data_IF_230213569872
#
_entry.id   IF_230213569872
#
_cell.length_a   1.000
_cell.length_b   1.000
_cell.length_c   1.000
_cell.angle_alpha   90.00
_cell.angle_beta   90.00
_cell.angle_gamma   90.00
#
_symmetry.space_group_name_H-M   'P 1'
#
loop_
_entity.id
_entity.type
_entity.pdbx_description
1 polymer ?
#
# COMPACT_ATOMS: atom_id res chain seq x y z
N UNK A 1 -15.15 -1.61 2.67
CA UNK A 1 -14.69 -2.38 2.30
C UNK A 1 -14.86 -3.91 2.91
N UNK A 2 -14.08 -4.82 1.99
CA UNK A 2 -14.07 -5.84 2.49
C UNK A 2 -12.68 -6.41 2.72
N UNK A 3 -12.47 -7.43 4.04
CA UNK A 3 -10.58 -7.62 4.00
C UNK A 3 -10.53 -9.16 3.79
N UNK A 4 -9.73 -9.75 3.13
CA UNK A 4 -9.39 -11.12 2.92
C UNK A 4 -8.25 -10.98 3.84
N UNK A 5 -7.97 -12.19 4.75
CA UNK A 5 -7.13 -12.46 5.84
C UNK A 5 -5.70 -13.10 5.45
N UNK A 6 -5.65 -12.74 4.52
CA UNK A 6 -3.99 -13.17 3.73
C UNK A 6 -2.83 -12.62 4.31
N UNK A 7 -1.83 -12.54 5.13
CA UNK A 7 -1.20 -11.81 5.62
C UNK A 7 -0.32 -11.73 4.90
N UNK A 8 0.51 -12.95 3.46
CA UNK A 8 1.39 -12.11 2.64
C UNK A 8 0.40 -11.09 1.89
N UNK A 9 -0.35 -11.39 1.21
CA UNK A 9 -1.09 -10.36 0.50
C UNK A 9 -2.70 -10.08 1.11
N UNK A 10 -2.57 -9.01 1.06
CA UNK A 10 -4.19 -8.13 1.63
C UNK A 10 -4.24 -7.75 0.22
N UNK A 11 -5.56 -8.25 -0.11
CA UNK A 11 -6.42 -7.37 -0.57
C UNK A 11 -7.87 -7.16 0.07
N UNK A 12 -8.48 -5.82 -0.50
CA UNK A 12 -10.11 -5.70 -0.27
C UNK A 12 -10.96 -5.23 -1.74
N UNK A 13 -11.87 -5.51 -1.27
CA UNK A 13 -12.76 -4.98 -2.57
C UNK A 13 -13.33 -3.54 -2.08
N UNK A 14 -13.23 -3.05 -3.37
CA UNK A 14 -13.73 -1.54 -3.36
C UNK A 14 -14.50 -0.78 -3.90
N UNK A 15 -15.88 -0.28 -4.20
CA UNK A 15 -16.77 0.03 -5.19
C UNK A 15 -16.66 1.96 -5.36
N UNK A 16 -16.03 2.26 -6.36
CA UNK A 16 -15.95 3.90 -6.84
C UNK A 16 -17.08 4.39 -6.32
N UNK A 17 -16.83 5.52 -5.50
CA UNK A 17 -17.62 5.91 -5.24
C UNK A 17 -18.23 7.70 -5.54
N UNK A 18 -18.82 8.57 -5.97
CA UNK A 18 -19.62 9.59 -6.43
C UNK A 18 -18.80 10.40 -6.52
N UNK A 19 -17.73 10.48 -4.88
CA UNK A 19 -16.68 11.78 -4.48
C UNK A 19 -15.46 11.36 -5.11
N UNK A 20 -15.41 10.22 -5.40
CA UNK A 20 -14.09 9.41 -5.79
C UNK A 20 -14.21 9.47 -7.42
N UNK A 21 -14.77 9.86 -8.04
CA UNK A 21 -14.85 10.39 -9.96
C UNK A 21 -15.02 11.74 -10.13
N UNK A 22 -14.49 11.62 -11.13
CA UNK A 22 -13.97 13.08 -11.78
C UNK A 22 -15.48 13.16 -12.79
N UNK A 23 -15.69 14.50 -13.51
CA UNK A 23 -16.40 14.53 -14.31
C UNK A 23 -16.66 13.82 -15.32
N UNK A 24 -15.29 13.15 -15.98
CA UNK A 24 -15.28 12.04 -16.94
C UNK A 24 -16.05 10.74 -16.82
N UNK A 25 -16.24 10.36 -15.06
CA UNK A 25 -16.76 9.17 -14.85
C UNK A 25 -15.24 8.27 -14.36
N UNK A 26 -14.76 8.91 -14.18
CA UNK A 26 -13.50 8.18 -14.08
C UNK A 26 -12.66 8.18 -12.53
N UNK A 27 -12.54 7.28 -11.75
CA UNK A 27 -11.55 7.91 -10.51
C UNK A 27 -11.17 8.64 -10.57
N UNK A 28 -10.78 9.73 -9.89
CA UNK A 28 -9.37 10.73 -9.74
C UNK A 28 -8.40 10.45 -9.20
N UNK A 29 -7.11 10.56 -9.95
CA UNK A 29 -5.93 9.68 -9.74
C UNK A 29 -5.42 10.06 -7.96
N UNK A 30 -5.58 11.19 -7.63
CA UNK A 30 -5.25 11.46 -6.21
C UNK A 30 -6.27 10.46 -5.21
N UNK A 31 -7.78 10.07 -5.45
CA UNK A 31 -8.25 8.65 -4.99
C UNK A 31 -7.83 7.65 -4.89
N UNK A 32 -6.82 7.34 -6.28
CA UNK A 32 -6.44 6.13 -5.98
C UNK A 32 -5.15 6.18 -5.27
N UNK A 33 -3.90 6.72 -5.26
CA UNK A 33 -3.05 7.41 -4.29
C UNK A 33 -3.67 7.37 -2.66
N UNK A 34 -4.97 8.09 -2.42
CA UNK A 34 -5.81 7.51 -1.38
C UNK A 34 -6.58 6.09 -0.75
N UNK A 35 -6.53 5.63 -1.89
CA UNK A 35 -6.81 4.10 -1.56
C UNK A 35 -5.95 3.51 -1.52
N UNK A 36 -4.37 3.33 -2.07
CA UNK A 36 -3.62 2.76 -1.64
C UNK A 36 -2.44 3.34 -0.38
N UNK A 37 -3.24 4.60 -0.02
CA UNK A 37 -2.44 4.91 1.55
C UNK A 37 -3.17 4.28 2.63
N UNK A 38 -4.27 4.09 2.11
CA UNK A 38 -5.23 3.27 3.35
C UNK A 38 -5.28 1.69 3.14
N UNK A 39 -4.89 1.28 1.92
CA UNK A 39 -4.48 -0.32 2.27
C UNK A 39 -3.45 -0.80 2.80
N UNK A 40 -2.34 0.09 2.28
CA UNK A 40 -0.94 0.04 2.88
C UNK A 40 -0.86 0.18 4.48
N UNK A 41 -1.58 1.26 4.80
CA UNK A 41 -1.84 0.80 6.68
C UNK A 41 -2.42 -0.38 7.32
N UNK A 42 -3.96 -0.20 6.55
CA UNK A 42 -4.75 -1.84 7.08
C UNK A 42 -3.75 -2.89 6.97
N UNK A 43 -2.70 -3.08 6.00
CA UNK A 43 -1.94 -4.27 5.80
C UNK A 43 -0.85 -4.13 7.08
N UNK A 44 0.18 -3.01 6.78
CA UNK A 44 0.85 -2.95 7.92
C UNK A 44 0.35 -3.19 9.36
N UNK A 45 -0.51 -2.44 9.58
CA UNK A 45 -1.00 -2.72 11.08
C UNK A 45 -1.70 -4.43 11.45
N UNK A 46 -2.14 -5.25 10.14
CA UNK A 46 -1.92 -6.51 10.32
C UNK A 46 -0.59 -7.31 10.85
N UNK A 47 0.21 -6.43 10.31
CA UNK A 47 1.59 -7.45 10.40
C UNK A 47 2.09 -6.93 11.47
N UNK A 48 2.14 -5.78 12.33
CA UNK A 48 2.09 -5.83 13.45
C UNK A 48 2.95 -4.34 13.52
N UNK A 49 3.35 -3.54 12.47
CA UNK A 49 3.74 -2.58 12.26
C UNK A 49 3.69 -1.23 11.41
N UNK A 50 2.26 -1.00 11.69
CA UNK A 50 1.77 -0.23 11.41
C UNK A 50 1.37 1.41 12.12
N UNK A 51 0.51 2.32 11.70
CA UNK A 51 1.15 3.90 12.84
C UNK A 51 1.11 3.39 14.31
N UNK A 52 0.35 2.55 15.00
CA UNK A 52 0.59 2.80 16.35
C UNK A 52 1.55 2.21 16.55
N UNK A 53 2.35 1.00 16.45
CA UNK A 53 3.54 0.50 16.18
C UNK A 53 4.79 1.54 16.45
N UNK A 54 4.63 2.45 15.00
CA UNK A 54 5.75 3.18 14.79
C UNK A 54 5.12 4.42 16.02
N UNK A 55 4.58 4.98 16.11
CA UNK A 55 4.22 6.21 17.05
C UNK A 55 4.48 6.25 18.07
N UNK A 56 3.88 4.89 18.91
CA UNK A 56 4.50 4.30 19.78
C UNK A 56 5.75 4.46 20.41
N UNK A 57 6.69 4.32 19.67
CA UNK A 57 8.12 4.27 19.29
C UNK A 57 8.86 5.56 18.85
N UNK A 58 8.35 6.69 18.66
CA UNK A 58 8.51 8.17 18.30
C UNK A 58 9.37 7.40 16.60
N UNK A 59 8.73 6.72 15.83
CA UNK A 59 9.35 6.40 14.95
C UNK A 59 8.20 6.70 13.54
N UNK A 60 8.86 7.10 12.41
CA UNK A 60 7.46 7.08 11.56
C UNK A 60 7.56 6.74 10.19
N UNK A 61 6.76 6.14 9.88
CA UNK A 61 7.16 5.47 8.20
C UNK A 61 6.87 6.88 6.78
N UNK A 62 8.02 6.69 6.23
CA UNK A 62 8.12 7.68 5.01
C UNK A 62 8.25 6.84 3.97
N UNK A 63 7.52 7.64 2.62
CA UNK A 63 7.95 7.07 1.30
C UNK A 63 8.64 7.95 0.98
N UNK A 64 9.52 6.68 0.20
CA UNK A 64 10.80 8.10 -0.30
C UNK A 64 10.50 8.02 -1.77
N UNK A 65 9.83 6.56 -2.39
CA UNK A 65 9.83 6.51 -4.25
C UNK A 65 8.32 6.04 -4.27
N UNK A 66 7.35 6.51 -5.41
CA UNK A 66 6.39 5.57 -5.70
C UNK A 66 6.69 5.45 -7.26
N UNK A 67 6.70 4.31 -7.77
CA UNK A 67 6.48 4.46 -9.58
C UNK A 67 4.86 3.97 -9.76
N UNK A 68 4.29 4.11 -10.42
CA UNK A 68 2.60 3.74 -10.52
C UNK A 68 2.85 3.99 -12.35
N UNK A 69 2.09 2.40 -12.44
CA UNK A 69 1.48 2.45 -14.22
C UNK A 69 0.32 2.37 -14.22
N UNK A 70 -0.54 3.07 -15.12
CA UNK A 70 -1.72 3.17 -15.26
C UNK A 70 -2.04 2.34 -16.65
N UNK A 71 -2.92 1.62 -16.50
CA UNK A 71 -3.46 1.23 -18.21
C UNK A 71 -4.51 2.11 -18.13
N UNK A 72 -5.57 1.80 -16.93
CA UNK A 72 -6.97 2.72 -17.56
C UNK A 72 -7.55 3.08 -15.69
N UNK A 73 -7.73 3.95 -15.38
CA UNK A 73 -8.66 4.47 -13.96
C UNK A 73 -9.36 3.70 -13.65
N UNK A 74 -10.05 3.38 -12.79
CA UNK A 74 -11.39 2.57 -12.44
C UNK A 74 -12.71 3.59 -12.97
N UNK A 75 -13.77 2.82 -13.20
CA UNK A 75 -15.04 3.60 -13.01
C UNK A 75 -15.97 4.00 -12.55
N UNK A 76 -16.70 4.74 -12.48
CA UNK A 76 -17.67 5.46 -11.69
C UNK A 76 -18.36 4.10 -11.27
N UNK A 77 -18.88 3.66 -9.93
CA UNK A 77 -19.25 2.36 -9.51
C UNK A 77 -18.88 1.12 -9.99
N UNK A 78 -17.99 0.96 -10.52
CA UNK A 78 -16.92 -0.24 -11.19
C UNK A 78 -16.85 -0.58 -9.19
N UNK A 79 -16.74 -2.18 -9.36
CA UNK A 79 -16.41 -2.51 -8.00
C UNK A 79 -14.62 -3.12 -8.80
N UNK A 80 -13.79 -3.28 -7.73
CA UNK A 80 -12.42 -3.57 -7.90
C UNK A 80 -11.81 -4.24 -7.01
N UNK A 81 -10.55 -4.70 -7.01
CA UNK A 81 -9.76 -5.73 -5.94
C UNK A 81 -8.88 -4.63 -5.84
N UNK A 82 -8.15 -4.34 -4.34
CA UNK A 82 -7.08 -3.58 -4.25
C UNK A 82 -6.18 -4.65 -3.63
N UNK A 83 -4.66 -4.88 -4.14
CA UNK A 83 -4.12 -6.07 -3.61
C UNK A 83 -2.74 -5.16 -2.97
N UNK A 84 -2.22 -5.48 -1.84
CA UNK A 84 -0.67 -5.32 -1.62
C UNK A 84 0.10 -6.02 -1.28
N UNK A 85 0.97 -6.27 -1.08
CA UNK A 85 2.01 -6.82 -0.70
C UNK A 85 3.57 -6.45 0.00
N UNK A 86 4.29 -6.57 0.85
CA UNK A 86 5.62 -6.12 0.81
C UNK A 86 6.58 -7.05 0.91
N UNK A 87 7.78 -6.51 0.90
CA UNK A 87 9.37 -6.98 1.75
C UNK A 87 10.45 -6.55 1.85
N UNK A 88 10.92 -6.57 2.74
CA UNK A 88 12.54 -5.82 3.02
C UNK A 88 13.05 -6.00 1.34
N UNK A 89 13.46 -4.97 1.14
CA UNK A 89 14.39 -4.00 0.18
C UNK A 89 16.21 -4.29 0.49
N UNK A 90 16.35 -3.22 1.27
CA UNK A 90 17.68 -3.21 1.88
C UNK A 90 17.31 -3.11 3.57
N UNK A 91 18.45 -3.05 3.94
CA UNK A 91 18.35 -3.04 5.52
C UNK A 91 17.29 -1.80 5.91
N UNK A 92 17.43 -0.55 5.27
CA UNK A 92 16.82 0.72 5.63
C UNK A 92 15.50 0.75 5.05
N UNK A 93 15.09 0.11 3.75
CA UNK A 93 14.29 0.00 3.02
C UNK A 93 12.86 -1.11 2.80
N UNK A 94 11.82 -0.79 3.01
CA UNK A 94 11.17 -2.10 2.63
C UNK A 94 10.33 -1.72 1.55
N UNK A 95 10.06 -2.62 0.34
CA UNK A 95 9.16 -2.06 -1.19
C UNK A 95 7.90 -2.94 -0.75
N UNK A 96 6.75 -2.09 -1.49
CA UNK A 96 5.39 -2.45 -1.07
C UNK A 96 4.83 -2.19 -2.51
N UNK A 97 4.32 -3.55 -2.74
CA UNK A 97 3.61 -3.04 -4.06
C UNK A 97 2.36 -3.24 -3.75
N UNK A 98 1.37 -2.46 -4.91
CA UNK A 98 -0.16 -2.46 -4.73
C UNK A 98 -0.32 -2.26 -6.36
N UNK A 99 -2.21 -3.21 -6.46
CA UNK A 99 -2.28 -3.19 -7.63
C UNK A 99 -4.12 -3.13 -7.81
N UNK A 100 -4.31 -2.71 -8.60
CA UNK A 100 -6.08 -2.39 -9.06
C UNK A 100 -6.22 -3.33 -10.08
N UNK A 101 -7.09 -4.56 -9.18
CA UNK A 101 -7.45 -5.00 -10.74
C UNK A 101 -9.07 -4.92 -10.86
N UNK A 102 -9.58 -5.38 -11.94
CA UNK A 102 -10.70 -5.46 -12.45
C UNK A 102 -11.45 -6.51 -12.31
N UNK A 103 -12.83 -6.53 -12.63
CA UNK A 103 -13.44 -7.61 -12.13
C UNK A 103 -13.33 -9.42 -12.71
N UNK A 104 -12.64 -8.96 -13.51
CA UNK A 104 -12.18 -9.73 -15.25
C UNK A 104 -10.69 -10.48 -14.44
N UNK A 105 -9.83 -9.61 -13.29
CA UNK A 105 -9.15 -10.05 -12.99
C UNK A 105 -7.73 -9.13 -13.64
N UNK A 106 -7.84 -8.76 -14.67
CA UNK A 106 -6.86 -7.96 -15.38
C UNK A 106 -6.34 -6.53 -14.09
N UNK A 107 -5.13 -6.45 -14.46
CA UNK A 107 -4.75 -5.59 -13.74
C UNK A 107 -4.74 -3.88 -14.38
N UNK A 108 -5.35 -2.91 -13.69
CA UNK A 108 -5.29 -1.69 -14.44
C UNK A 108 -4.57 -1.03 -13.67
N UNK A 109 -4.30 -0.86 -12.35
CA UNK A 109 -2.92 0.16 -11.79
C UNK A 109 -2.19 -0.74 -10.58
N UNK A 110 -0.81 -0.59 -11.25
CA UNK A 110 0.19 -0.92 -10.67
C UNK A 110 1.07 -0.19 -10.50
N UNK A 111 1.40 -0.07 -8.67
CA UNK A 111 2.21 0.93 -8.11
C UNK A 111 3.51 -0.06 -7.46
N UNK A 112 4.72 0.65 -7.49
CA UNK A 112 6.07 -0.12 -6.39
C UNK A 112 6.05 1.40 -5.42
N UNK A 113 6.45 0.96 -4.46
CA UNK A 113 6.78 2.01 -3.35
C UNK A 113 7.38 1.52 -2.31
N UNK A 114 9.15 2.46 -2.35
CA UNK A 114 10.00 2.27 -1.01
C UNK A 114 9.90 2.93 0.19
N UNK A 115 9.88 2.60 1.35
CA UNK A 115 9.40 3.34 2.26
C UNK A 115 10.59 2.90 3.40
N UNK A 116 10.85 3.81 4.43
CA UNK A 116 11.91 4.05 5.36
C UNK A 116 11.09 4.44 6.52
N UNK A 117 11.70 4.06 7.35
CA UNK A 117 11.54 4.28 9.04
C UNK A 117 12.30 5.74 9.69
N UNK A 118 12.24 6.34 10.18
CA UNK A 118 12.19 7.37 10.36
C UNK A 118 11.92 7.41 12.14
N UNK A 119 13.58 7.90 12.94
CA UNK A 119 13.38 8.01 14.19
C UNK A 119 13.03 9.89 14.13
N UNK A 120 12.21 9.96 14.54
CA UNK A 120 11.53 11.25 14.36
C UNK A 120 12.08 12.27 15.26
N UNK A 121 13.04 11.99 16.64
CA UNK A 121 13.76 12.91 17.28
C UNK A 121 15.01 12.88 16.80
N UNK A 122 15.83 12.10 16.00
CA UNK A 122 17.10 12.14 15.84
C UNK A 122 17.08 12.11 14.24
N UNK A 123 15.86 12.67 13.52
CA UNK A 123 15.03 12.96 12.39
C UNK A 123 16.66 11.96 11.52
N UNK A 124 16.90 10.57 11.23
CA UNK A 124 17.24 10.11 10.46
C UNK A 124 16.86 8.80 10.25
N UNK A 125 17.24 8.14 9.23
CA UNK A 125 16.91 6.51 9.05
C UNK A 125 16.98 5.65 10.16
N UNK A 126 16.33 4.78 10.25
CA UNK A 126 16.72 3.77 11.35
C UNK A 126 16.79 2.34 10.38
N UNK A 127 17.65 1.60 11.17
CA UNK A 127 17.65 -0.61 10.14
C UNK A 127 16.30 -0.56 10.51
N UNK A 128 15.79 -1.40 9.16
CA UNK A 128 14.19 -2.44 9.65
C UNK A 128 14.20 -3.19 10.67
N UNK A 129 15.47 -3.92 10.66
CA UNK A 129 15.23 -5.31 11.92
C UNK A 129 15.78 -4.78 13.24
N UNK A 130 15.93 -3.44 13.22
CA UNK A 130 16.15 -2.86 15.01
C UNK A 130 14.59 -3.14 15.64
N UNK A 131 13.54 -3.33 14.85
CA UNK A 131 12.20 -2.79 15.07
C UNK A 131 11.34 -3.75 14.89
N UNK A 132 11.35 -4.22 13.86
CA UNK A 132 10.57 -5.13 12.85
C UNK A 132 11.36 -6.35 12.82
N UNK A 133 10.86 -7.95 14.05
CA UNK A 133 11.76 -8.83 13.52
C UNK A 133 11.72 -9.86 12.18
N UNK A 134 10.87 -9.20 11.30
CA UNK A 134 10.73 -10.06 10.43
C UNK A 134 9.33 -9.18 9.08
N UNK A 135 9.58 -9.60 7.60
CA UNK A 135 8.89 -8.97 6.91
C UNK A 135 8.79 -10.05 6.32
N UNK A 136 7.31 -10.40 5.71
CA UNK A 136 6.76 -11.44 4.73
C UNK A 136 7.73 -11.65 3.35
N UNK A 137 7.92 -12.91 3.37
CA UNK A 137 8.52 -13.20 1.65
C UNK A 137 7.22 -12.56 0.25
N UNK A 138 8.57 -12.12 -0.45
CA UNK A 138 7.51 -11.61 -1.60
C UNK A 138 6.81 -12.52 -2.66
N UNK A 139 5.42 -12.69 -2.12
CA UNK A 139 4.63 -13.85 -2.64
C UNK A 139 4.26 -13.65 -4.04
N UNK A 140 4.78 -12.68 -4.68
CA UNK A 140 5.01 -12.11 -6.47
C UNK A 140 6.26 -12.11 -6.92
N UNK A 141 7.45 -12.83 -6.23
CA UNK A 141 8.10 -13.28 -6.44
C UNK A 141 8.72 -13.76 -7.97
N UNK A 142 9.25 -13.78 -8.64
CA UNK A 142 9.97 -14.79 -10.11
C UNK A 142 11.29 -14.87 -9.92
#
# INVERSE_FOLDING_TARGET
MEYASNKEIYSVQATVRTYESGANGLMKPETVLHWFQEIAEAHASCLGFGYDFVTSRSLAWVEVRMDAAVSRLPRWKETVELRTWTAQETPLLARRNLEIRDAQGNCIVAASCLWAVIDIRRRRPVPLNRHISSFPDNPCKE
#
